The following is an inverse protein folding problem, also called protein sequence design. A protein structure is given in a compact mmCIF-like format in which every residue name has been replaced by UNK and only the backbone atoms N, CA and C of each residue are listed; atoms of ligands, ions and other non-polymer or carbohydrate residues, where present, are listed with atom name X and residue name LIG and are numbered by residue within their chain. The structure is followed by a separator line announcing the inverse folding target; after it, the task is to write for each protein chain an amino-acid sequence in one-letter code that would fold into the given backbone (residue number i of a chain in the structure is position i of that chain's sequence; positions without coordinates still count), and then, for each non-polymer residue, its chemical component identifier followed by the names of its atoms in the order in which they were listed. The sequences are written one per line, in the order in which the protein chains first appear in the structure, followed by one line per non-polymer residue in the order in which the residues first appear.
data_IF_071963061311
#
_entry.id   IF_071963061311
#
_cell.length_a   1.000
_cell.length_b   1.000
_cell.length_c   1.000
_cell.angle_alpha   90.00
_cell.angle_beta   90.00
_cell.angle_gamma   90.00
#
_symmetry.space_group_name_H-M   'P 1'
#
loop_
_entity.id
_entity.type
_entity.pdbx_description
1 polymer ?
#
# COMPACT_ATOMS: atom_id res chain seq x y z
N UNK A 1 34.59 -12.88 -17.65
CA UNK A 1 33.31 -12.12 -16.71
C UNK A 1 32.41 -13.11 -17.23
N UNK A 2 30.96 -13.55 -16.69
CA UNK A 2 30.29 -14.68 -17.03
C UNK A 2 28.99 -13.52 -17.91
N UNK A 3 28.69 -14.34 -18.66
CA UNK A 3 27.40 -13.44 -19.25
C UNK A 3 25.82 -13.76 -18.59
N UNK A 4 25.64 -11.94 -18.32
CA UNK A 4 24.18 -12.22 -17.96
C UNK A 4 22.87 -11.22 -18.60
N UNK A 5 21.83 -11.89 -18.63
CA UNK A 5 20.74 -10.65 -18.57
C UNK A 5 19.69 -10.68 -17.55
N UNK A 6 18.59 -9.77 -17.78
CA UNK A 6 17.40 -9.22 -16.79
C UNK A 6 16.19 -9.61 -18.02
N UNK A 7 15.40 -10.03 -16.82
CA UNK A 7 13.82 -10.21 -17.55
C UNK A 7 12.89 -9.12 -16.49
N UNK A 8 12.40 -8.13 -17.19
CA UNK A 8 11.42 -7.68 -15.73
C UNK A 8 10.12 -8.47 -15.69
N UNK A 9 9.72 -8.67 -14.19
CA UNK A 9 8.53 -9.03 -13.84
C UNK A 9 7.38 -7.49 -13.27
N UNK A 10 6.02 -8.24 -13.35
CA UNK A 10 5.30 -7.51 -12.85
C UNK A 10 5.35 -7.39 -10.98
N UNK A 11 5.66 -6.02 -10.99
CA UNK A 11 6.22 -5.96 -9.34
C UNK A 11 4.60 -5.94 -8.80
N UNK A 12 4.80 -6.26 -7.58
CA UNK A 12 3.77 -6.59 -6.68
C UNK A 12 2.60 -4.94 -6.42
N UNK A 13 2.68 -3.85 -6.57
CA UNK A 13 2.37 -2.94 -6.20
C UNK A 13 1.31 -2.94 -8.02
N UNK A 14 1.83 -3.14 -8.65
CA UNK A 14 1.15 -3.08 -10.28
C UNK A 14 -0.40 -4.06 -10.65
N UNK A 15 0.66 -5.74 -9.78
CA UNK A 15 -0.75 -6.31 -10.04
C UNK A 15 -1.44 -6.41 -8.65
N UNK A 16 -1.30 -5.79 -6.90
CA UNK A 16 -2.41 -5.30 -6.52
C UNK A 16 -3.34 -4.71 -7.13
N UNK A 17 -2.46 -3.39 -7.45
CA UNK A 17 -3.30 -2.19 -7.65
C UNK A 17 -4.59 -2.59 -8.90
N UNK A 18 -4.09 -3.30 -9.91
CA UNK A 18 -4.77 -3.69 -11.01
C UNK A 18 -6.02 -4.87 -10.79
N UNK A 19 -5.62 -5.59 -9.65
CA UNK A 19 -6.53 -6.71 -8.65
C UNK A 19 -7.47 -6.51 -7.90
N UNK A 20 -7.26 -5.36 -7.29
CA UNK A 20 -8.11 -4.76 -6.10
C UNK A 20 -8.68 -3.78 -6.63
N UNK A 21 -9.17 -3.37 -7.79
CA UNK A 21 -9.79 -2.07 -8.13
C UNK A 21 -9.02 -0.89 -7.43
N UNK A 22 -8.05 -0.43 -7.21
CA UNK A 22 -7.53 0.49 -6.86
C UNK A 22 -6.14 1.10 -7.85
N UNK A 23 -6.33 1.88 -8.91
CA UNK A 23 -5.34 2.27 -9.09
C UNK A 23 -4.47 3.25 -8.75
N UNK A 24 -2.77 3.22 -8.63
CA UNK A 24 -2.17 4.06 -8.00
C UNK A 24 -2.25 5.28 -8.29
N UNK A 25 -2.26 5.82 -9.41
CA UNK A 25 -2.76 6.83 -9.98
C UNK A 25 -3.93 7.52 -9.80
N UNK A 26 -4.92 8.80 -9.70
CA UNK A 26 -5.91 9.18 -10.46
C UNK A 26 -5.81 10.97 -10.85
N UNK A 27 -6.36 11.43 -11.80
CA UNK A 27 -6.01 12.74 -12.46
C UNK A 27 -5.91 13.80 -11.21
N UNK A 28 -7.15 13.55 -10.28
CA UNK A 28 -7.80 14.39 -9.03
C UNK A 28 -7.00 13.65 -7.89
N UNK A 29 -6.38 12.31 -7.57
CA UNK A 29 -5.67 12.39 -6.07
C UNK A 29 -4.56 12.39 -6.08
N UNK A 30 -3.52 11.41 -6.86
CA UNK A 30 -2.50 11.45 -7.10
C UNK A 30 -1.44 12.02 -8.37
N UNK A 31 -0.62 12.43 -8.08
CA UNK A 31 0.32 13.30 -8.72
C UNK A 31 2.09 12.29 -8.89
N UNK A 32 1.97 11.30 -7.41
CA UNK A 32 2.94 10.46 -7.60
C UNK A 32 2.41 9.24 -6.94
N UNK A 33 3.55 8.13 -7.26
CA UNK A 33 3.85 6.76 -6.53
C UNK A 33 4.80 6.57 -5.73
N UNK A 34 4.79 6.29 -4.83
CA UNK A 34 6.04 5.98 -3.75
C UNK A 34 5.65 4.51 -3.04
N UNK A 35 6.76 3.55 -3.92
CA UNK A 35 6.92 2.71 -3.48
C UNK A 35 8.25 2.14 -2.43
N UNK A 36 7.85 1.76 -1.22
CA UNK A 36 8.65 1.69 0.43
C UNK A 36 8.69 0.57 0.23
N UNK A 37 10.21 0.03 1.47
CA UNK A 37 9.87 -0.80 2.44
C UNK A 37 9.20 -0.51 4.12
N UNK A 38 8.36 -1.18 4.07
CA UNK A 38 7.97 -1.05 5.82
C UNK A 38 8.98 -1.57 6.66
N UNK A 39 10.29 -2.46 6.26
CA UNK A 39 11.11 -2.99 6.90
C UNK A 39 12.36 -2.16 6.61
N UNK A 40 12.92 -1.70 7.01
CA UNK A 40 14.58 -1.11 6.81
C UNK A 40 15.72 -2.32 7.46
N UNK A 41 16.14 -2.51 6.60
CA UNK A 41 17.61 -3.20 6.51
C UNK A 41 18.51 -2.48 7.65
N UNK A 42 18.32 -2.49 8.66
CA UNK A 42 18.76 -2.08 10.42
C UNK A 42 19.62 -1.07 10.26
N UNK A 43 19.50 -0.07 10.52
CA UNK A 43 19.94 1.44 10.78
C UNK A 43 19.14 2.49 10.05
N UNK A 44 18.49 2.99 9.40
CA UNK A 44 17.86 4.03 8.43
C UNK A 44 16.39 4.19 9.50
N UNK A 45 16.31 5.50 9.60
CA UNK A 45 14.24 5.87 9.68
C UNK A 45 13.70 6.63 8.32
N UNK A 46 12.64 6.30 8.16
CA UNK A 46 11.37 6.66 6.73
C UNK A 46 11.89 8.01 7.23
N UNK A 47 11.89 9.11 5.97
CA UNK A 47 11.27 10.27 6.13
C UNK A 47 9.89 10.35 6.27
N UNK A 48 9.55 10.46 7.32
CA UNK A 48 8.11 10.93 7.44
C UNK A 48 7.02 11.62 7.24
N UNK A 49 7.69 13.04 7.59
CA UNK A 49 7.46 14.25 6.89
C UNK A 49 7.16 14.01 4.91
N UNK A 50 7.89 13.53 4.62
CA UNK A 50 7.99 13.45 3.14
C UNK A 50 7.11 12.70 2.81
N UNK A 51 6.43 11.30 3.80
CA UNK A 51 5.47 10.03 3.32
C UNK A 51 4.51 11.02 3.72
N UNK A 52 3.87 12.04 4.36
CA UNK A 52 3.22 12.55 4.76
C UNK A 52 1.97 13.56 4.17
N UNK A 53 3.09 14.03 3.47
CA UNK A 53 2.57 15.15 2.26
C UNK A 53 1.72 14.87 1.38
N UNK A 54 0.70 15.53 1.16
CA UNK A 54 -0.69 15.25 0.05
C UNK A 54 -0.66 15.16 -1.18
N UNK A 55 -1.59 14.45 -1.62
CA UNK A 55 -1.71 14.37 -2.86
C UNK A 55 -0.36 13.18 -3.88
N UNK A 56 0.10 11.92 -2.67
CA UNK A 56 0.72 10.60 -3.39
C UNK A 56 -0.34 9.58 -3.21
N UNK A 57 0.17 8.34 -3.56
CA UNK A 57 -0.14 7.65 -3.54
C UNK A 57 1.08 6.46 -2.59
N UNK A 58 1.03 6.07 -1.13
CA UNK A 58 1.76 5.22 -0.97
C UNK A 58 1.72 3.64 -1.00
N UNK A 59 2.72 3.22 -1.13
CA UNK A 59 2.42 1.49 -1.51
C UNK A 59 3.37 1.05 -0.63
N UNK A 60 3.74 0.22 1.25
CA UNK A 60 4.41 -0.31 1.46
C UNK A 60 4.38 -1.87 1.54
N UNK A 61 5.68 -2.24 0.69
CA UNK A 61 5.95 -3.42 0.97
C UNK A 61 6.68 -4.10 2.23
N UNK A 62 5.90 -5.24 2.87
CA UNK A 62 6.91 -5.54 3.64
C UNK A 62 5.91 -4.48 5.22
N UNK A 63 5.22 -4.19 4.61
CA UNK A 63 4.89 -2.99 6.11
C UNK A 63 3.65 -3.87 7.18
N UNK A 64 2.98 -4.82 6.92
CA UNK A 64 2.35 -5.87 7.74
C UNK A 64 2.51 -5.42 8.94
N UNK A 65 3.81 -6.10 9.54
CA UNK A 65 4.43 -6.01 11.14
C UNK A 65 4.79 -4.68 11.45
N UNK A 66 4.68 -3.88 10.77
CA UNK A 66 5.05 -2.41 10.73
C UNK A 66 3.91 -1.37 10.88
N UNK A 67 2.67 -1.85 10.65
CA UNK A 67 1.30 -1.32 10.46
C UNK A 67 1.04 -0.37 11.28
N UNK A 68 1.08 -0.29 12.92
CA UNK A 68 0.62 0.44 13.70
C UNK A 68 1.37 1.60 13.90
N UNK A 69 3.34 1.37 13.31
CA UNK A 69 3.62 1.84 13.56
C UNK A 69 3.76 3.59 12.38
N UNK A 70 3.26 2.62 11.33
CA UNK A 70 3.15 3.34 9.90
C UNK A 70 1.68 4.43 10.55
N UNK A 71 1.08 3.90 11.07
CA UNK A 71 -0.52 4.53 10.98
C UNK A 71 -0.01 5.58 12.23
N UNK A 72 1.13 5.42 13.10
CA UNK A 72 1.01 6.31 13.84
C UNK A 72 1.76 7.78 13.48
N UNK A 73 3.14 7.18 13.03
CA UNK A 73 4.10 8.06 12.43
C UNK A 73 3.13 8.87 11.10
N UNK A 74 2.73 8.76 10.71
CA UNK A 74 2.01 8.91 9.59
C UNK A 74 0.50 10.46 9.90
N UNK A 75 0.31 10.07 10.81
CA UNK A 75 -1.10 10.74 11.67
C UNK A 75 0.07 11.70 12.18
N UNK A 76 1.35 11.68 13.29
CA UNK A 76 1.82 12.75 14.26
C UNK A 76 2.14 13.64 12.95
N UNK A 77 2.52 13.75 11.85
CA UNK A 77 2.90 14.00 10.99
C UNK A 77 1.96 14.70 10.18
N UNK A 78 1.03 14.90 9.95
CA UNK A 78 -0.16 15.43 9.79
C UNK A 78 -0.62 14.95 8.23
N UNK A 79 -0.56 13.82 8.28
CA UNK A 79 -1.56 12.83 7.48
C UNK A 79 -3.23 12.75 8.28
N UNK A 80 -4.38 13.47 7.50
CA UNK A 80 -5.67 12.74 7.78
C UNK A 80 -5.88 11.61 8.19
N UNK A 81 -5.97 11.32 10.14
CA UNK A 81 -6.74 10.01 10.16
C UNK A 81 -7.86 9.39 9.53
N UNK A 82 -8.94 10.44 8.72
CA UNK A 82 -9.70 9.83 7.49
C UNK A 82 -9.21 9.39 5.91
N UNK A 83 -7.30 9.43 6.15
CA UNK A 83 -7.07 8.92 4.63
C UNK A 83 -7.23 7.36 4.43
N UNK A 84 -7.80 7.30 3.91
CA UNK A 84 -8.15 5.85 2.66
C UNK A 84 -6.94 5.11 3.01
N UNK A 85 -7.26 3.90 3.16
CA UNK A 85 -6.05 2.83 3.38
C UNK A 85 -6.64 1.88 2.75
N UNK A 86 -5.81 0.45 2.32
CA UNK A 86 -6.18 -0.96 1.87
C UNK A 86 -4.85 -1.66 2.25
N UNK A 87 -5.42 -2.65 2.34
CA UNK A 87 -4.37 -4.03 2.27
C UNK A 87 -4.89 -5.11 1.40
N UNK A 88 -3.66 -5.28 0.60
CA UNK A 88 -4.06 -6.53 -0.27
C UNK A 88 -3.40 -7.72 -0.60
N UNK A 89 -3.90 -8.67 0.26
CA UNK A 89 -3.14 -9.80 0.30
C UNK A 89 -3.45 -11.13 -0.87
N UNK A 90 -1.66 -11.61 -0.36
CA UNK A 90 -1.83 -12.52 -2.15
C UNK A 90 -2.62 -11.91 -3.29
N UNK A 91 -2.11 -10.67 -3.87
CA UNK A 91 -2.31 -10.11 -4.76
C UNK A 91 -2.17 -10.94 -6.22
N UNK A 92 -3.57 -10.73 -7.03
CA UNK A 92 -3.64 -11.89 -8.25
C UNK A 92 -3.71 -13.21 -7.69
N UNK A 93 -3.80 -13.80 -6.73
CA UNK A 93 -3.67 -15.46 -6.30
C UNK A 93 -5.25 -15.01 -6.65
N UNK A 94 -6.01 -16.46 -6.33
CA UNK A 94 -7.32 -16.99 -6.61
C UNK A 94 -7.48 -16.94 -4.74
N UNK A 95 -6.96 -17.00 -4.16
CA UNK A 95 -6.87 -16.92 -2.74
C UNK A 95 -6.82 -15.18 -2.13
N UNK A 96 -6.64 -14.03 -3.19
CA UNK A 96 -7.01 -12.62 -2.80
C UNK A 96 -7.96 -12.44 -1.62
N UNK A 97 -7.26 -11.47 -1.03
CA UNK A 97 -8.27 -10.70 -0.03
C UNK A 97 -7.70 -9.47 0.71
N UNK A 98 -8.76 -8.56 -0.07
CA UNK A 98 -8.42 -7.19 0.27
C UNK A 98 -9.22 -6.91 1.44
N UNK A 99 -8.77 -5.59 2.25
CA UNK A 99 -9.43 -5.38 3.10
C UNK A 99 -8.92 -3.66 3.08
N UNK A 100 -10.06 -2.84 3.38
CA UNK A 100 -10.01 -1.43 3.67
C UNK A 100 -10.77 -0.44 4.59
N UNK A 101 -10.52 0.54 5.17
CA UNK A 101 -10.68 1.40 5.26
C UNK A 101 -10.18 2.67 5.45
N UNK A 102 -9.64 3.24 6.95
CA UNK A 102 -9.26 4.73 7.34
C UNK A 102 -7.46 4.47 7.58
N UNK A 103 -6.93 5.71 7.91
CA UNK A 103 -6.03 5.41 8.70
C UNK A 103 -5.82 5.08 9.90
N UNK A 104 -6.77 5.54 10.90
CA UNK A 104 -6.78 5.09 12.12
C UNK A 104 -7.30 3.87 12.70
N UNK A 105 -7.56 2.95 11.68
CA UNK A 105 -7.66 2.02 11.52
C UNK A 105 -6.82 0.71 11.40
N UNK A 106 -5.95 1.07 10.11
CA UNK A 106 -4.40 0.55 9.73
C UNK A 106 -3.39 -0.71 10.53
N UNK A 107 -3.51 -0.25 11.60
CA UNK A 107 -2.68 -1.32 12.87
C UNK A 107 -4.35 -2.27 12.97
N UNK A 108 -4.91 -1.82 13.13
CA UNK A 108 -6.21 -3.25 13.05
C UNK A 108 -6.78 -4.17 12.24
N UNK A 109 -6.59 -3.49 10.78
CA UNK A 109 -6.59 -4.33 9.62
C UNK A 109 -5.88 -5.00 9.56
N UNK A 110 -4.61 -4.34 9.83
CA UNK A 110 -3.45 -5.17 9.79
C UNK A 110 -3.27 -6.47 10.12
N UNK A 111 -3.90 -6.70 11.57
CA UNK A 111 -3.93 -7.90 12.33
C UNK A 111 -5.07 -8.88 11.86
N UNK A 112 -5.92 -8.71 10.76
CA UNK A 112 -6.75 -9.69 9.99
C UNK A 112 -6.06 -10.39 8.92
N UNK A 113 -4.83 -9.63 7.90
CA UNK A 113 -4.26 -9.96 7.30
C UNK A 113 -2.59 -10.84 7.66
N UNK A 114 -2.72 -11.91 6.34
CA UNK A 114 -1.23 -12.28 6.12
C UNK A 114 -0.22 -12.00 5.27
N UNK A 115 1.00 -12.05 5.09
CA UNK A 115 1.85 -12.06 4.68
C UNK A 115 1.70 -13.14 3.64
N UNK A 116 1.91 -13.08 2.10
CA UNK A 116 2.52 -11.88 1.47
C UNK A 116 1.62 -10.53 1.53
N UNK A 117 2.32 -9.45 1.85
CA UNK A 117 0.41 -8.29 1.90
C UNK A 117 1.59 -6.61 1.19
N UNK A 118 0.62 -6.14 0.78
CA UNK A 118 0.57 -4.71 0.40
C UNK A 118 0.12 -3.53 1.01
N UNK A 119 0.22 -2.48 1.64
CA UNK A 119 -0.52 -1.61 2.21
C UNK A 119 -0.52 -0.34 1.30
N UNK A 120 -1.77 -0.35 0.70
CA UNK A 120 -1.85 1.25 -0.08
C UNK A 120 -3.01 2.36 0.93
N UNK A 121 -1.89 3.56 0.35
CA UNK A 121 -2.48 4.58 1.40
C UNK A 121 -2.90 5.64 0.41
N UNK A 122 -4.03 6.20 0.18
CA UNK A 122 -4.58 7.60 -0.37
C UNK A 122 -5.59 7.60 -1.17
N UNK A 123 -5.89 8.60 -1.38
CA UNK A 123 -7.60 8.65 -1.62
C UNK A 123 -8.10 7.63 -2.69
N UNK A 124 -6.88 7.79 -3.88
CA UNK A 124 -7.68 6.34 -4.60
C UNK A 124 -7.81 5.13 -4.15
N UNK A 125 -8.11 4.23 -3.07
CA UNK A 125 -8.52 3.27 -2.32
C UNK A 125 -10.09 3.45 -2.70
N UNK A 126 -10.60 4.44 -2.39
CA UNK A 126 -12.09 5.24 -2.46
C UNK A 126 -12.42 4.74 -3.54
N UNK A 127 -12.01 4.61 -4.86
CA UNK A 127 -12.01 3.70 -6.32
C UNK A 127 -12.59 2.51 -6.31
N UNK A 128 -12.07 1.66 -5.16
CA UNK A 128 -12.22 0.44 -5.38
C UNK A 128 -14.13 0.11 -5.33
N UNK A 129 -14.91 0.78 -4.63
CA UNK A 129 -16.01 0.80 -4.75
C UNK A 129 -16.55 0.50 -6.27
N UNK A 130 -16.24 1.54 -6.97
CA UNK A 130 -16.72 1.40 -8.80
C UNK A 130 -15.81 0.11 -9.64
N UNK A 131 -14.59 0.23 -9.10
CA UNK A 131 -13.60 -0.21 -10.26
C UNK A 131 -13.20 -1.62 -9.68
N UNK A 132 -13.88 -2.70 -8.40
CA UNK A 132 -13.36 -3.57 -8.16
C UNK A 132 -14.00 -4.99 -9.01
N UNK A 133 -13.53 -5.53 -9.88
CA UNK A 133 -13.74 -6.47 -10.90
C UNK A 133 -13.09 -7.88 -10.57
N UNK A 134 -12.75 -8.05 -9.48
CA UNK A 134 -11.83 -9.64 -8.89
C UNK A 134 -12.42 -9.82 -7.96
N UNK A 135 -12.75 -11.08 -7.81
CA UNK A 135 -13.32 -11.80 -6.47
C UNK A 135 -12.30 -11.51 -4.96
N UNK A 136 -13.12 -11.33 -4.06
CA UNK A 136 -12.59 -10.73 -3.06
C UNK A 136 -13.20 -12.54 -2.14
N UNK A 137 -11.98 -12.78 -1.22
CA UNK A 137 -11.87 -13.85 -0.20
C UNK A 137 -11.77 -13.48 0.53
#
# INVERSE_FOLDING_TARGET
GIPFSVVPGITAASGCSAYSGIPLTHRDYAQSVRLITGHLKTGGELDWENLAAEKQTLVFYMGLNQAATIQQKLIEHGMPGEMPVAIVENGTAVMQRVIDGTLTQLGELAQQMNSPSLIIIGRVVGLRDKLNWFSNH
#
